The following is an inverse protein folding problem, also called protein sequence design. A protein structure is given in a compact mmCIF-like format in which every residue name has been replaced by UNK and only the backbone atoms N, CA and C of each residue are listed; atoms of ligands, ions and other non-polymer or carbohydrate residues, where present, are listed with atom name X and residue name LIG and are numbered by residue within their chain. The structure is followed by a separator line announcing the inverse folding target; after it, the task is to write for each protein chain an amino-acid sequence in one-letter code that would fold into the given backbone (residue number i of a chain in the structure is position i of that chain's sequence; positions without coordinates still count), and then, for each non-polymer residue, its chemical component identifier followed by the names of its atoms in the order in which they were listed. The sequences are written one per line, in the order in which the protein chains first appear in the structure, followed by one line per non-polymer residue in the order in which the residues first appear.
data_IF_105990293255
#
_entry.id   IF_105990293255
#
_cell.length_a   1.000
_cell.length_b   1.000
_cell.length_c   1.000
_cell.angle_alpha   90.00
_cell.angle_beta   90.00
_cell.angle_gamma   90.00
#
_symmetry.space_group_name_H-M   'P 1'
#
loop_
_entity.id
_entity.type
_entity.pdbx_description
1 polymer ?
#
# COMPACT_ATOMS: atom_id res chain seq x y z
N UNK A 1 -20.57 10.81 -17.41
CA UNK A 1 -19.63 10.79 -16.41
C UNK A 1 -18.69 10.58 -15.94
N UNK A 2 -18.21 11.42 -15.29
CA UNK A 2 -16.67 12.35 -15.48
C UNK A 2 -15.49 11.25 -15.28
N UNK A 3 -14.76 10.48 -15.95
CA UNK A 3 -13.46 9.93 -16.43
C UNK A 3 -12.61 11.02 -15.81
N UNK A 4 -12.03 11.24 -14.42
CA UNK A 4 -11.39 11.58 -13.46
C UNK A 4 -9.95 10.32 -14.04
N UNK A 5 -9.15 11.12 -14.42
CA UNK A 5 -8.21 10.70 -14.96
C UNK A 5 -7.56 10.10 -13.59
N UNK A 6 -7.01 8.90 -13.44
CA UNK A 6 -6.47 8.48 -11.36
C UNK A 6 -4.90 9.16 -12.36
N UNK A 7 -4.76 10.15 -12.28
CA UNK A 7 -2.76 10.38 -12.93
C UNK A 7 -2.19 10.19 -11.62
N UNK A 8 -2.19 10.05 -10.58
CA UNK A 8 -2.15 9.47 -9.30
C UNK A 8 -3.14 8.31 -8.58
N UNK A 9 -2.66 7.68 -7.64
CA UNK A 9 -3.27 6.78 -7.01
C UNK A 9 -2.57 5.78 -5.98
N UNK A 10 -3.06 4.85 -5.13
CA UNK A 10 -2.59 3.87 -4.44
C UNK A 10 -3.58 2.75 -4.36
N UNK A 11 -2.55 1.45 -4.22
CA UNK A 11 -3.41 0.46 -4.47
C UNK A 11 -2.59 -0.39 -2.82
N UNK A 12 -3.49 -1.30 -2.63
CA UNK A 12 -3.46 -2.52 -1.80
C UNK A 12 -3.31 -3.91 -2.53
N UNK A 13 -2.07 -4.45 -2.15
CA UNK A 13 -2.25 -6.09 -2.86
C UNK A 13 -1.49 -7.16 -2.23
N UNK A 14 -1.42 -8.55 -3.01
CA UNK A 14 -0.35 -9.36 -2.28
C UNK A 14 0.65 -9.51 -3.40
N UNK A 15 1.70 -9.17 -3.10
CA UNK A 15 3.31 -8.89 -4.09
C UNK A 15 3.34 -10.24 -3.76
N UNK A 16 3.59 -10.66 -5.41
CA UNK A 16 3.88 -12.17 -5.63
C UNK A 16 5.86 -11.31 -6.44
N UNK A 17 6.48 -12.12 -5.35
CA UNK A 17 8.06 -11.80 -6.16
C UNK A 17 8.57 -12.89 -6.90
N UNK A 18 9.63 -12.66 -7.57
CA UNK A 18 9.97 -13.67 -8.40
C UNK A 18 10.67 -15.10 -7.51
N UNK A 19 11.48 -14.59 -6.20
CA UNK A 19 11.99 -15.39 -5.63
C UNK A 19 11.50 -15.09 -4.11
N UNK A 20 11.00 -15.63 -2.88
CA UNK A 20 10.52 -15.51 -1.93
C UNK A 20 9.12 -15.58 -1.63
N UNK A 21 8.52 -15.19 -0.45
CA UNK A 21 7.49 -15.57 0.04
C UNK A 21 6.10 -14.11 -0.43
N UNK A 22 5.08 -14.65 -1.03
CA UNK A 22 3.95 -13.37 -1.15
C UNK A 22 3.74 -13.07 0.04
N UNK A 23 3.88 -11.16 -0.53
CA UNK A 23 3.88 -10.65 0.63
C UNK A 23 2.51 -9.41 0.99
N UNK A 24 1.68 -9.05 1.69
CA UNK A 24 1.27 -7.65 1.35
C UNK A 24 1.76 -6.20 1.34
N UNK A 25 1.72 -5.62 0.08
CA UNK A 25 2.28 -4.12 0.08
C UNK A 25 1.19 -3.91 -0.87
N UNK A 26 1.45 -2.14 -0.52
CA UNK A 26 1.21 -1.16 -0.75
C UNK A 26 1.38 -0.19 -2.13
N UNK A 27 1.34 -0.30 -2.87
CA UNK A 27 1.77 0.57 -4.04
C UNK A 27 1.08 2.17 -3.91
N UNK A 28 2.22 3.22 -4.44
CA UNK A 28 1.46 4.82 -4.80
C UNK A 28 2.08 4.97 -6.03
N UNK A 29 1.66 5.25 -6.98
CA UNK A 29 1.74 5.77 -8.00
C UNK A 29 1.29 7.29 -8.77
N UNK A 30 1.92 8.04 -9.44
CA UNK A 30 1.63 9.32 -10.35
C UNK A 30 2.19 9.36 -11.28
N UNK A 31 1.98 10.76 -12.25
CA UNK A 31 3.00 11.04 -13.52
C UNK A 31 3.98 11.79 -12.93
N UNK A 32 5.31 11.38 -13.77
CA UNK A 32 6.60 12.16 -13.49
C UNK A 32 6.87 12.42 -14.80
N UNK A 33 8.20 13.79 -14.76
CA UNK A 33 8.81 13.82 -16.27
C UNK A 33 10.29 13.10 -16.09
N UNK A 34 10.05 12.32 -17.62
CA UNK A 34 11.52 11.54 -17.94
C UNK A 34 12.25 12.47 -18.80
N UNK A 35 13.39 12.35 -18.62
CA UNK A 35 14.50 12.98 -19.27
C UNK A 35 14.49 14.72 -19.33
N UNK A 36 15.19 15.52 -20.26
CA UNK A 36 15.07 17.08 -20.02
C UNK A 36 14.20 17.45 -21.58
N UNK A 37 13.41 16.29 -22.17
CA UNK A 37 12.64 17.08 -23.43
C UNK A 37 11.00 16.91 -22.76
N UNK A 38 10.78 16.63 -21.59
CA UNK A 38 9.54 16.67 -20.97
C UNK A 38 8.62 15.31 -21.34
N UNK A 39 9.09 14.01 -21.29
CA UNK A 39 8.49 13.13 -21.63
C UNK A 39 7.25 12.77 -20.30
N UNK A 40 6.38 12.20 -20.36
CA UNK A 40 5.18 12.47 -19.88
C UNK A 40 5.49 11.04 -18.93
N UNK A 41 6.33 10.31 -17.86
CA UNK A 41 6.13 8.86 -17.41
C UNK A 41 5.08 8.58 -16.15
N UNK A 42 5.31 7.17 -15.47
CA UNK A 42 4.68 7.11 -14.30
C UNK A 42 5.86 6.84 -13.55
N UNK A 43 5.88 7.08 -12.30
CA UNK A 43 6.79 6.33 -11.12
C UNK A 43 5.90 6.01 -10.37
N UNK A 44 5.84 4.53 -9.68
CA UNK A 44 5.03 3.92 -8.90
C UNK A 44 6.54 3.25 -7.62
N UNK A 45 5.91 3.47 -6.22
CA UNK A 45 6.72 2.65 -5.12
C UNK A 45 5.98 1.86 -4.71
N UNK A 46 6.59 0.28 -4.47
CA UNK A 46 6.15 -0.67 -3.88
C UNK A 46 6.72 -0.46 -2.53
N UNK A 47 5.78 -0.72 -1.03
CA UNK A 47 6.70 -0.99 0.22
C UNK A 47 5.61 -1.87 1.28
N UNK A 48 6.71 -2.71 1.57
CA UNK A 48 6.06 -3.97 1.94
C UNK A 48 5.05 -3.74 3.26
N UNK A 49 4.11 -4.09 3.74
CA UNK A 49 3.33 -3.70 4.89
C UNK A 49 3.02 -4.65 5.87
N UNK A 50 3.62 -5.70 6.10
CA UNK A 50 4.13 -6.35 6.68
C UNK A 50 3.85 -6.61 8.18
N UNK A 51 4.73 -5.86 8.36
CA UNK A 51 4.99 -5.21 9.69
C UNK A 51 3.90 -4.55 10.20
N UNK A 52 3.88 -3.13 9.21
CA UNK A 52 2.66 -2.34 9.68
C UNK A 52 1.27 -3.44 10.05
N UNK A 53 0.88 -4.12 9.52
CA UNK A 53 -0.71 -5.00 9.26
C UNK A 53 -0.14 -5.60 10.53
N UNK A 54 1.00 -6.45 11.17
CA UNK A 54 1.07 -7.23 12.34
C UNK A 54 0.79 -6.50 13.63
N UNK A 55 1.38 -5.06 13.35
CA UNK A 55 1.52 -3.95 14.70
C UNK A 55 -0.01 -3.86 15.05
N UNK A 56 -0.72 -3.48 13.34
CA UNK A 56 -2.48 -2.86 13.53
C UNK A 56 -3.21 -4.34 14.19
N UNK A 57 -3.11 -5.65 14.35
CA UNK A 57 -3.50 -6.72 14.54
C UNK A 57 -3.31 -7.52 16.08
N UNK A 58 -1.94 -6.96 16.49
CA UNK A 58 -1.15 -7.17 17.60
C UNK A 58 -2.07 -5.73 18.65
N UNK A 59 -2.54 -5.08 18.12
CA UNK A 59 -3.27 -3.42 18.53
C UNK A 59 -4.40 -3.76 18.78
N UNK A 60 -5.36 -4.08 17.79
CA UNK A 60 -6.28 -5.00 17.78
C UNK A 60 -6.98 -5.98 18.81
N UNK A 61 -6.37 -7.21 18.69
CA UNK A 61 -5.94 -8.29 19.71
C UNK A 61 -5.99 -7.60 21.61
N UNK A 62 -5.11 -6.60 21.63
CA UNK A 62 -4.89 -5.58 22.86
C UNK A 62 -6.50 -5.66 23.30
N UNK A 63 -6.63 -4.65 22.89
CA UNK A 63 -7.78 -3.82 22.75
C UNK A 63 -9.39 -4.47 22.88
N UNK A 64 -9.38 -6.03 22.07
CA UNK A 64 -10.73 -6.98 21.77
C UNK A 64 -10.71 -7.40 23.73
N UNK A 65 -9.50 -7.78 24.07
CA UNK A 65 -8.76 -8.15 25.38
C UNK A 65 -9.28 -7.07 26.60
N UNK A 66 -9.17 -5.84 26.43
CA UNK A 66 -9.43 -4.77 27.02
C UNK A 66 -11.21 -4.97 27.41
N UNK A 67 -11.77 -5.01 25.78
CA UNK A 67 -12.95 -4.29 25.99
C UNK A 67 -13.95 -5.46 27.00
N UNK A 68 -13.30 -6.85 27.05
CA UNK A 68 -13.86 -8.35 27.72
C UNK A 68 -14.08 -7.85 28.52
N UNK A 69 -12.98 -7.36 29.50
CA UNK A 69 -12.53 -7.08 30.77
C UNK A 69 -13.50 -5.81 31.04
N UNK A 70 -13.35 -4.90 30.58
CA UNK A 70 -14.66 -3.77 30.96
C UNK A 70 -15.93 -4.02 30.75
N UNK A 71 -16.64 -5.12 30.31
CA UNK A 71 -17.98 -5.18 30.42
C UNK A 71 -18.39 -6.20 31.52
#
# INVERSE_FOLDING_TARGET
MREEGRDAGSIEYEFEPVDGEPFPAEMRFGPTELGDDGELGRVGVIRDVSERRRRERELERRNERLDEFAS
#
